data_IF_146054532886
#
_entry.id   IF_146054532886
#
_cell.length_a   1.000
_cell.length_b   1.000
_cell.length_c   1.000
_cell.angle_alpha   90.00
_cell.angle_beta   90.00
_cell.angle_gamma   90.00
#
_symmetry.space_group_name_H-M   'P 1'
#
loop_
_entity.id
_entity.type
_entity.pdbx_description
1 polymer ?
#
# COMPACT_ATOMS: atom_id res chain seq x y z
N UNK A 1 -7.64 25.94 10.17
CA UNK A 1 -7.39 25.60 8.76
C UNK A 1 -8.24 24.89 8.14
N UNK A 2 -8.85 24.14 7.46
CA UNK A 2 -9.30 23.05 7.00
C UNK A 2 -7.87 22.66 5.95
N UNK A 3 -7.24 21.26 6.62
CA UNK A 3 -6.03 21.00 6.89
C UNK A 3 -6.49 19.57 5.26
N UNK A 4 -7.64 19.02 5.61
CA UNK A 4 -7.95 17.57 4.99
C UNK A 4 -8.31 18.19 3.09
N UNK A 5 -9.36 19.35 3.44
CA UNK A 5 -9.59 20.23 2.73
C UNK A 5 -8.17 20.74 1.18
N UNK A 6 -7.09 21.59 2.07
CA UNK A 6 -6.24 21.82 1.33
C UNK A 6 -5.32 20.87 0.51
N UNK A 7 -5.52 19.63 1.38
CA UNK A 7 -4.52 18.37 0.87
C UNK A 7 -5.21 17.85 -0.38
N UNK A 8 -6.88 18.09 0.02
CA UNK A 8 -7.54 16.71 -1.57
C UNK A 8 -7.63 18.25 -2.65
N UNK A 9 -7.75 19.46 -2.37
CA UNK A 9 -7.58 20.41 -3.50
C UNK A 9 -6.04 20.24 -4.29
N UNK A 10 -4.76 19.94 -3.48
CA UNK A 10 -3.68 19.88 -3.61
C UNK A 10 -3.54 18.72 -4.75
N UNK A 11 -4.06 17.65 -4.39
CA UNK A 11 -3.80 16.23 -4.60
C UNK A 11 -4.57 15.94 -6.22
N UNK A 12 -6.06 16.64 -6.15
CA UNK A 12 -6.34 16.56 -7.27
C UNK A 12 -6.25 17.26 -8.20
N UNK A 13 -5.47 18.80 -8.27
CA UNK A 13 -4.71 19.39 -9.06
C UNK A 13 -3.78 18.64 -9.06
N UNK A 14 -3.25 17.58 -9.29
CA UNK A 14 -2.23 16.90 -9.80
C UNK A 14 -2.64 15.86 -10.77
N UNK A 15 -3.83 15.19 -10.63
CA UNK A 15 -4.70 14.51 -11.07
C UNK A 15 -4.39 13.18 -10.58
N UNK A 16 -3.98 13.18 -9.08
CA UNK A 16 -4.21 12.00 -8.22
C UNK A 16 -5.62 11.89 -7.82
N UNK A 17 -6.07 10.56 -6.99
CA UNK A 17 -6.43 9.82 -6.26
C UNK A 17 -6.69 10.62 -4.80
N UNK A 18 -7.52 10.73 -4.27
CA UNK A 18 -7.64 11.05 -3.09
C UNK A 18 -7.72 10.23 -1.94
N UNK A 19 -7.68 9.85 -1.02
CA UNK A 19 -7.97 9.12 -0.01
C UNK A 19 -8.14 9.58 1.16
N UNK A 20 -8.68 9.40 2.78
CA UNK A 20 -8.66 9.73 3.92
C UNK A 20 -8.63 8.03 4.89
N UNK A 21 -7.85 8.62 5.79
CA UNK A 21 -7.73 7.46 6.90
C UNK A 21 -8.85 7.81 7.81
N UNK A 22 -8.83 7.15 8.74
CA UNK A 22 -9.53 7.22 9.97
C UNK A 22 -9.57 5.84 10.70
N UNK A 23 -8.58 6.57 12.12
CA UNK A 23 -8.49 5.37 13.32
C UNK A 23 -9.25 5.50 14.56
N UNK A 24 -10.10 6.50 14.25
CA UNK A 24 -10.74 6.66 15.17
C UNK A 24 -11.75 6.14 16.18
N UNK A 25 -12.11 4.68 15.71
CA UNK A 25 -13.21 3.93 16.25
C UNK A 25 -12.27 3.31 17.68
N UNK A 26 -10.98 3.52 17.53
CA UNK A 26 -10.09 2.98 18.81
C UNK A 26 -9.89 3.38 19.71
N UNK A 27 -10.08 5.15 19.48
CA UNK A 27 -10.28 6.00 20.45
C UNK A 27 -10.79 5.64 22.31
N UNK A 28 -12.23 4.98 21.76
CA UNK A 28 -12.74 4.58 22.91
C UNK A 28 -11.90 3.77 23.76
N UNK A 29 -11.21 3.05 23.49
CA UNK A 29 -10.43 1.86 24.22
C UNK A 29 -9.42 2.18 24.69
N UNK A 30 -8.31 2.74 23.54
CA UNK A 30 -6.96 2.84 23.57
C UNK A 30 -6.55 4.00 24.10
N UNK A 31 -7.35 5.16 24.44
CA UNK A 31 -6.28 6.43 25.09
C UNK A 31 -7.14 5.97 26.71
N UNK A 32 -7.00 5.06 26.92
CA UNK A 32 -7.15 4.34 28.80
C UNK A 32 -5.78 3.92 28.96
N UNK A 33 -5.04 5.02 29.78
CA UNK A 33 -3.74 4.32 30.44
C UNK A 33 -4.17 3.29 31.10
N UNK A 34 -3.05 2.50 31.85
CA UNK A 34 -2.74 1.91 32.95
C UNK A 34 -2.89 2.40 33.88
N UNK A 35 -4.09 2.10 35.02
CA UNK A 35 -3.66 2.68 36.11
C UNK A 35 -2.89 2.97 36.99
N UNK A 36 -1.44 3.06 37.11
CA UNK A 36 -0.03 3.58 37.11
C UNK A 36 -0.03 4.99 36.65
N UNK A 37 -0.06 4.82 35.24
CA UNK A 37 0.08 6.01 34.33
C UNK A 37 -1.37 7.04 34.63
N UNK A 38 -2.43 6.34 35.03
CA UNK A 38 -3.50 7.55 35.01
C UNK A 38 -3.35 7.93 36.25
N UNK A 39 -2.95 7.31 37.74
CA UNK A 39 -2.61 8.31 38.72
C UNK A 39 -1.88 9.39 38.41
N UNK A 40 -0.32 9.17 37.79
CA UNK A 40 0.89 10.30 37.45
C UNK A 40 -0.01 11.50 36.75
N UNK A 41 -0.82 10.59 35.51
CA UNK A 41 -1.51 11.60 34.41
C UNK A 41 -2.28 12.92 35.61
N UNK A 42 -3.31 12.44 36.36
CA UNK A 42 -4.14 12.52 36.91
C UNK A 42 -3.55 13.70 38.08
N UNK A 43 -2.19 13.29 38.60
CA UNK A 43 -1.41 14.05 39.57
C UNK A 43 -0.52 15.21 38.66
N UNK A 44 -0.28 14.77 37.35
CA UNK A 44 -0.11 15.98 36.58
C UNK A 44 -1.04 16.98 35.78
N UNK A 45 -2.16 17.05 36.18
CA UNK A 45 -3.19 17.82 35.84
C UNK A 45 -3.28 17.69 33.93
N UNK A 46 -3.31 16.28 33.36
CA UNK A 46 -2.81 16.20 32.04
C UNK A 46 -4.28 16.53 31.48
N UNK A 47 -4.20 16.98 30.14
CA UNK A 47 -5.61 17.41 29.71
C UNK A 47 -6.81 16.27 29.35
N UNK A 48 -5.68 14.87 29.46
CA UNK A 48 -6.91 13.76 29.11
C UNK A 48 -7.95 13.84 30.43
N UNK A 49 -7.76 14.32 31.73
CA UNK A 49 -8.74 14.47 32.76
C UNK A 49 -9.09 15.80 33.08
N UNK A 50 -9.47 17.08 32.32
CA UNK A 50 -9.76 18.00 32.06
C UNK A 50 -11.28 18.11 31.34
N UNK A 51 -12.23 18.46 32.41
CA UNK A 51 -13.76 18.31 31.24
C UNK A 51 -14.00 18.91 30.40
N UNK A 52 -12.88 20.16 29.95
CA UNK A 52 -13.21 20.94 29.02
C UNK A 52 -12.89 19.85 27.54
N UNK A 53 -12.15 18.66 27.70
CA UNK A 53 -11.37 18.06 27.09
C UNK A 53 -12.15 17.09 26.77
N UNK A 54 -13.20 16.53 27.57
CA UNK A 54 -13.88 15.03 27.75
C UNK A 54 -14.82 14.69 26.59
N UNK A 55 -15.13 15.30 25.71
CA UNK A 55 -15.44 14.53 24.68
C UNK A 55 -14.40 14.64 23.18
N UNK A 56 -12.85 15.31 23.22
CA UNK A 56 -11.77 14.74 22.70
C UNK A 56 -11.42 13.09 23.46
N UNK A 57 -11.49 13.39 24.84
CA UNK A 57 -10.45 11.90 25.04
C UNK A 57 -11.32 10.49 25.50
N UNK A 58 -12.43 11.16 25.29
CA UNK A 58 -13.51 9.71 25.97
C UNK A 58 -13.08 8.61 26.96
N UNK A 59 -12.15 9.37 27.99
CA UNK A 59 -11.84 8.75 29.43
C UNK A 59 -12.86 8.82 30.43
N UNK A 60 -13.23 9.64 30.84
CA UNK A 60 -14.35 9.94 32.16
C UNK A 60 -15.58 9.29 31.97
N UNK A 61 -16.24 8.88 31.01
CA UNK A 61 -17.59 8.19 30.87
C UNK A 61 -17.65 7.22 30.05
N UNK A 62 -17.27 5.62 30.69
CA UNK A 62 -17.05 4.15 30.24
C UNK A 62 -18.49 3.54 29.77
N UNK A 63 -19.91 4.22 30.38
CA UNK A 63 -20.99 3.59 29.99
C UNK A 63 -21.38 3.36 29.06
N UNK A 64 -22.62 2.31 28.96
CA UNK A 64 -23.34 2.25 27.36
C UNK A 64 -23.45 3.28 27.02
N UNK A 65 -24.29 4.28 27.30
CA UNK A 65 -24.59 5.51 27.13
C UNK A 65 -23.40 6.28 26.20
N UNK A 66 -22.63 6.40 26.93
CA UNK A 66 -20.98 6.94 26.54
C UNK A 66 -20.61 5.93 25.07
N UNK A 67 -20.73 4.64 25.41
CA UNK A 67 -19.92 4.18 23.92
C UNK A 67 -21.42 4.22 22.52
N UNK A 68 -22.35 4.31 22.87
CA UNK A 68 -23.53 4.92 22.04
C UNK A 68 -23.32 6.51 21.62
N UNK A 69 -23.04 7.44 22.74
CA UNK A 69 -22.99 8.28 22.26
C UNK A 69 -21.31 8.77 20.83
N UNK A 70 -20.55 8.06 21.71
CA UNK A 70 -18.87 7.53 20.97
C UNK A 70 -19.45 6.90 19.18
N UNK A 71 -20.06 6.29 19.46
CA UNK A 71 -20.08 5.37 18.07
C UNK A 71 -21.67 6.38 16.91
N UNK A 72 -22.44 6.88 17.40
CA UNK A 72 -22.79 8.34 16.62
C UNK A 72 -21.74 9.39 16.43
N UNK A 73 -20.92 9.84 17.30
CA UNK A 73 -20.32 10.72 16.96
C UNK A 73 -19.35 10.25 15.65
N UNK A 74 -18.53 9.18 15.77
CA UNK A 74 -17.39 7.85 14.65
C UNK A 74 -18.40 8.04 13.57
N UNK A 75 -19.73 7.52 13.30
CA UNK A 75 -20.62 7.65 12.10
C UNK A 75 -20.64 9.33 11.32
N UNK A 76 -21.17 10.04 12.16
CA UNK A 76 -21.19 11.50 12.29
C UNK A 76 -20.04 12.18 11.05
N UNK A 77 -18.96 12.00 11.77
CA UNK A 77 -17.70 12.44 11.45
C UNK A 77 -17.27 11.86 10.19
N UNK A 78 -17.46 10.68 9.78
CA UNK A 78 -17.34 9.35 8.33
C UNK A 78 -18.53 10.00 7.17
N UNK A 79 -19.38 10.35 8.03
CA UNK A 79 -20.60 11.02 6.77
C UNK A 79 -19.71 12.78 6.40
N UNK A 80 -19.58 13.34 7.46
CA UNK A 80 -18.88 14.63 7.08
C UNK A 80 -17.71 14.34 6.25
N UNK A 81 -17.09 13.71 6.27
CA UNK A 81 -15.84 13.26 5.66
C UNK A 81 -16.16 12.97 4.20
N UNK A 82 -17.49 12.24 4.14
CA UNK A 82 -17.33 11.77 2.68
C UNK A 82 -18.56 13.37 1.90
N UNK A 83 -19.16 13.77 2.76
CA UNK A 83 -20.00 14.93 1.96
C UNK A 83 -18.90 15.81 1.87
N UNK A 84 -17.81 16.42 2.48
CA UNK A 84 -17.02 17.61 2.41
C UNK A 84 -16.00 17.40 1.38
N UNK A 85 -14.90 15.92 1.32
CA UNK A 85 -14.13 15.93 0.46
C UNK A 85 -14.41 14.57 -0.27
N UNK A 86 -15.57 14.04 -0.55
CA UNK A 86 -15.86 12.79 -1.60
C UNK A 86 -14.58 11.75 -1.78
N UNK A 87 -13.87 11.14 -1.18
CA UNK A 87 -12.67 10.69 -1.26
C UNK A 87 -12.89 9.48 -2.31
N UNK A 88 -11.51 9.16 -3.01
CA UNK A 88 -11.90 7.77 -3.77
C UNK A 88 -11.71 7.01 -2.52
N UNK A 89 -11.05 6.83 -1.48
CA UNK A 89 -10.36 6.10 -0.82
C UNK A 89 -10.75 6.42 0.56
N UNK A 90 -11.82 5.26 1.60
CA UNK A 90 -12.04 5.28 2.64
C UNK A 90 -11.12 4.48 3.40
N UNK A 91 -10.19 4.35 3.98
CA UNK A 91 -9.39 3.75 4.73
C UNK A 91 -8.97 3.46 6.28
N UNK A 92 -9.63 2.65 6.63
CA UNK A 92 -9.88 2.11 8.28
C UNK A 92 -8.45 1.19 9.22
N UNK A 93 -8.34 2.00 10.40
CA UNK A 93 -7.56 1.32 10.73
C UNK A 93 -8.24 -0.39 11.56
N UNK A 94 -7.35 -1.00 12.86
CA UNK A 94 -7.76 -1.54 13.23
C UNK A 94 -8.95 -1.42 14.58
N UNK A 95 -9.93 -1.84 15.17
CA UNK A 95 -10.58 -2.03 15.93
C UNK A 95 -12.20 -2.09 15.41
N UNK A 96 -11.83 -1.65 13.91
CA UNK A 96 -13.51 -1.81 13.12
C UNK A 96 -13.91 -3.58 12.58
N UNK A 97 -13.52 -4.57 12.92
CA UNK A 97 -13.39 -6.27 12.93
C UNK A 97 -14.38 -6.23 13.88
N UNK A 98 -14.60 -5.69 14.72
CA UNK A 98 -15.52 -6.48 15.73
C UNK A 98 -17.18 -6.48 15.24
N UNK A 99 -18.03 -7.52 15.36
CA UNK A 99 -19.03 -7.58 14.64
C UNK A 99 -20.30 -6.69 15.26
N UNK A 100 -19.85 -6.50 16.59
CA UNK A 100 -21.59 -5.50 17.01
C UNK A 100 -21.52 -4.45 16.33
N UNK A 101 -20.46 -3.85 16.02
CA UNK A 101 -20.34 -2.67 14.84
C UNK A 101 -20.67 -2.99 13.71
N UNK A 102 -21.47 -4.37 13.24
CA UNK A 102 -21.53 -4.28 11.78
C UNK A 102 -23.07 -3.24 11.53
N UNK A 103 -23.63 -3.24 12.13
CA UNK A 103 -24.84 -2.42 11.53
C UNK A 103 -24.86 -1.00 10.91
N UNK A 104 -23.47 -0.86 12.16
CA UNK A 104 -22.95 0.86 11.85
C UNK A 104 -22.53 1.18 10.82
N UNK A 105 -21.35 -0.16 10.85
CA UNK A 105 -20.59 -0.16 9.84
C UNK A 105 -20.65 -0.31 8.61
N UNK A 106 -21.96 -1.44 8.08
CA UNK A 106 -22.66 -1.04 6.80
C UNK A 106 -23.08 -0.18 6.90
N UNK A 107 -23.86 0.49 7.53
CA UNK A 107 -24.89 2.04 7.11
C UNK A 107 -24.03 2.73 6.47
N UNK A 108 -22.73 2.60 6.81
CA UNK A 108 -21.66 3.95 6.67
C UNK A 108 -21.39 3.56 5.52
N UNK A 109 -20.71 1.98 5.18
CA UNK A 109 -20.44 1.44 3.92
C UNK A 109 -21.12 1.73 2.25
N UNK A 110 -22.97 1.36 3.18
CA UNK A 110 -23.85 1.88 2.38
C UNK A 110 -24.12 3.44 1.71
N UNK A 111 -23.82 3.86 2.93
CA UNK A 111 -24.11 5.52 2.76
C UNK A 111 -22.92 5.93 1.50
N UNK A 112 -21.78 5.51 1.85
CA UNK A 112 -20.74 5.98 0.93
C UNK A 112 -20.81 5.44 -0.35
N UNK A 113 -20.81 4.12 -0.77
CA UNK A 113 -21.86 3.74 -2.04
C UNK A 113 -22.82 4.03 -2.64
N UNK A 114 -23.78 4.74 -2.10
CA UNK A 114 -24.81 5.41 -2.46
C UNK A 114 -24.31 6.28 -3.26
N UNK A 115 -23.69 7.42 -1.91
CA UNK A 115 -23.27 8.92 -2.57
C UNK A 115 -22.04 8.76 -4.08
N UNK A 116 -21.44 7.86 -3.71
CA UNK A 116 -20.46 7.38 -4.96
C UNK A 116 -21.13 7.06 -6.51
N UNK A 117 -22.25 6.30 -6.37
CA UNK A 117 -22.84 5.98 -7.21
C UNK A 117 -24.13 7.19 -7.50
N UNK A 118 -24.63 8.11 -7.10
CA UNK A 118 -25.14 9.44 -7.16
C UNK A 118 -23.97 10.31 -8.11
N UNK A 119 -22.51 11.09 -7.17
CA UNK A 119 -21.62 11.32 -8.22
C UNK A 119 -20.72 10.79 -9.19
N UNK A 120 -21.44 9.59 -9.81
CA UNK A 120 -20.61 8.53 -10.66
C UNK A 120 -18.94 8.64 -10.35
N UNK A 121 -18.70 8.36 -9.23
CA UNK A 121 -17.39 8.36 -9.10
C UNK A 121 -17.06 6.99 -8.36
N UNK A 122 -15.88 6.51 -8.96
CA UNK A 122 -15.51 4.83 -8.13
C UNK A 122 -14.57 5.06 -7.07
N UNK A 123 -15.57 4.24 -5.68
CA UNK A 123 -14.80 4.48 -4.72
C UNK A 123 -14.73 3.51 -4.39
N UNK A 124 -13.64 3.16 -3.23
CA UNK A 124 -13.26 2.24 -2.61
C UNK A 124 -13.11 2.67 -0.84
N UNK A 125 -13.32 1.00 0.18
CA UNK A 125 -13.19 0.86 1.23
C UNK A 125 -11.85 0.24 1.51
N UNK A 126 -10.94 0.47 2.58
CA UNK A 126 -9.89 -0.51 2.75
C UNK A 126 -9.70 -0.55 4.16
N UNK A 127 -9.96 -1.82 5.18
CA UNK A 127 -9.52 -1.79 6.04
C UNK A 127 -8.42 -2.65 6.53
N UNK A 128 -7.94 -2.55 7.69
CA UNK A 128 -7.58 -3.81 8.61
C UNK A 128 -8.15 -4.99 8.49
N UNK A 129 -7.79 -6.34 8.37
CA UNK A 129 -8.52 -7.39 8.95
C UNK A 129 -9.50 -7.55 7.79
N UNK A 130 -10.80 -8.48 7.51
CA UNK A 130 -11.48 -8.71 6.97
C UNK A 130 -13.40 -7.82 7.40
N UNK A 131 -12.89 -7.01 7.88
CA UNK A 131 -14.06 -5.98 8.30
C UNK A 131 -15.49 -6.16 8.07
N UNK A 132 -15.52 -5.77 6.78
CA UNK A 132 -16.94 -5.85 5.60
C UNK A 132 -16.78 -7.38 5.24
N UNK A 133 -16.53 -8.31 5.96
CA UNK A 133 -16.69 -9.47 5.62
C UNK A 133 -17.99 -10.28 5.83
N UNK A 134 -19.10 -11.18 5.19
CA UNK A 134 -20.43 -11.77 5.72
C UNK A 134 -19.66 -12.48 7.24
N UNK A 135 -18.52 -13.53 6.51
CA UNK A 135 -17.71 -14.02 8.02
C UNK A 135 -16.57 -13.68 7.99
N UNK A 136 -15.89 -13.32 9.45
CA UNK A 136 -14.19 -12.76 9.27
C UNK A 136 -13.38 -12.90 8.57
N UNK A 137 -13.59 -14.58 8.25
CA UNK A 137 -12.44 -15.47 7.57
C UNK A 137 -12.90 -14.89 6.32
N UNK A 138 -13.61 -14.76 5.25
CA UNK A 138 -14.12 -14.81 4.21
C UNK A 138 -14.02 -13.55 3.58
N UNK A 139 -12.15 -13.34 2.97
CA UNK A 139 -12.05 -12.78 2.12
C UNK A 139 -12.37 -12.78 0.41
N UNK A 140 -13.10 -13.59 0.18
CA UNK A 140 -13.92 -13.47 -1.50
C UNK A 140 -15.33 -12.88 -1.32
N UNK A 141 -15.83 -12.64 -0.47
CA UNK A 141 -17.54 -11.93 -0.24
C UNK A 141 -16.77 -10.85 0.25
N UNK A 142 -15.61 -10.07 0.54
CA UNK A 142 -15.22 -8.65 1.02
C UNK A 142 -16.00 -7.49 0.58
N UNK A 143 -16.71 -6.53 1.42
CA UNK A 143 -16.88 -5.90 0.43
C UNK A 143 -15.73 -4.43 0.81
N UNK A 144 -14.70 -4.82 0.53
CA UNK A 144 -13.20 -3.94 1.15
C UNK A 144 -11.79 -4.20 0.80
N UNK A 145 -11.26 -3.72 0.17
CA UNK A 145 -9.99 -4.17 -0.08
C UNK A 145 -9.30 -4.57 1.41
N UNK A 146 -8.52 -5.61 1.99
CA UNK A 146 -7.96 -6.14 2.83
C UNK A 146 -6.12 -5.60 2.88
N UNK A 147 -6.18 -4.63 4.06
CA UNK A 147 -4.88 -3.74 4.59
C UNK A 147 -4.20 -4.44 5.17
N UNK A 148 -2.44 -4.86 4.45
CA UNK A 148 -2.34 -5.80 5.95
C UNK A 148 -1.15 -4.62 6.36
N UNK A 149 -0.52 -4.90 7.23
CA UNK A 149 0.23 -4.05 8.05
C UNK A 149 1.58 -4.45 8.24
N UNK A 150 2.87 -3.30 7.09
CA UNK A 150 3.87 -3.62 7.21
C UNK A 150 4.31 -4.65 6.15
N UNK A 151 5.27 -4.28 5.33
CA UNK A 151 5.63 -5.54 4.10
C UNK A 151 6.88 -6.95 5.04
N UNK A 152 6.23 -8.08 4.66
CA UNK A 152 7.21 -8.97 5.56
C UNK A 152 6.17 -9.96 6.14
N UNK A 153 6.35 -10.51 7.55
CA UNK A 153 5.59 -11.35 8.07
C UNK A 153 3.83 -11.11 8.04
N UNK A 154 3.60 -10.20 8.27
CA UNK A 154 2.31 -9.48 7.81
C UNK A 154 1.34 -9.10 6.66
N UNK A 155 2.03 -9.33 5.57
CA UNK A 155 1.78 -9.44 4.42
C UNK A 155 1.59 -11.17 3.67
N UNK A 156 0.81 -10.59 2.54
CA UNK A 156 0.87 -12.48 1.79
C UNK A 156 2.77 -12.36 1.25
N UNK A 157 2.68 -14.01 1.27
CA UNK A 157 4.22 -14.43 1.06
C UNK A 157 4.61 -14.84 -0.46
N UNK A 158 3.17 -14.59 -1.19
CA UNK A 158 3.39 -15.06 -2.30
C UNK A 158 1.75 -14.56 -3.23
N UNK A 159 2.38 -15.25 -4.37
CA UNK A 159 0.45 -14.68 -4.85
C UNK A 159 -0.98 -14.67 -4.52
N UNK A 160 -1.65 -13.47 -4.50
CA UNK A 160 -2.71 -13.67 -3.15
C UNK A 160 -4.03 -13.22 -4.73
N UNK A 161 -4.98 -14.06 -4.59
CA UNK A 161 -5.96 -13.40 -5.45
C UNK A 161 -6.55 -12.57 -4.85
N UNK A 162 -7.16 -11.58 -5.81
CA UNK A 162 -7.81 -9.99 -5.45
C UNK A 162 -7.04 -9.26 -5.23
N UNK A 163 -7.99 -7.79 -4.88
CA UNK A 163 -7.10 -6.78 -4.87
C UNK A 163 -6.80 -7.09 -3.32
N UNK A 164 -5.27 -6.79 -3.06
CA UNK A 164 -5.41 -6.69 -1.64
C UNK A 164 -4.14 -5.19 -0.93
N UNK A 165 -4.04 -4.64 -0.16
CA UNK A 165 -3.03 -3.57 -0.58
C UNK A 165 -2.04 -3.88 1.05
N UNK A 166 -0.88 -3.09 1.23
CA UNK A 166 -0.17 -3.51 2.67
C UNK A 166 0.05 -1.83 2.34
N UNK A 167 -0.02 -1.47 3.77
CA UNK A 167 1.12 -0.10 4.33
C UNK A 167 2.02 -0.22 5.02
N UNK A 168 2.89 0.87 4.55
CA UNK A 168 4.32 0.87 5.32
C UNK A 168 4.77 2.09 5.74
N UNK A 169 5.70 2.20 6.40
CA UNK A 169 6.52 3.72 7.07
C UNK A 169 7.51 3.47 6.10
N UNK A 170 7.82 4.85 5.51
CA UNK A 170 9.40 5.43 5.08
C UNK A 170 10.41 5.50 5.77
N UNK A 171 10.05 5.41 7.29
CA UNK A 171 11.09 5.49 8.62
C UNK A 171 10.51 4.17 9.61
N UNK A 172 11.34 4.22 10.97
CA UNK A 172 10.72 3.32 11.92
C UNK A 172 9.89 3.64 12.15
N UNK A 173 8.95 4.61 12.58
CA UNK A 173 7.60 4.99 13.12
C UNK A 173 6.98 5.65 12.09
N UNK A 174 5.34 5.41 12.50
CA UNK A 174 4.63 6.14 11.21
C UNK A 174 4.55 7.66 11.64
N UNK A 175 4.17 8.37 12.29
CA UNK A 175 4.65 10.21 13.30
C UNK A 175 6.05 10.12 13.02
N UNK A 176 6.92 11.44 12.73
CA UNK A 176 8.10 11.85 12.99
C UNK A 176 8.34 11.52 14.69
N UNK A 177 9.68 11.24 14.67
CA UNK A 177 10.20 11.77 15.58
C UNK A 177 11.65 12.04 15.81
N UNK A 178 12.45 12.61 16.42
CA UNK A 178 13.59 12.78 16.29
C UNK A 178 15.07 11.72 16.15
N UNK A 179 15.51 11.56 15.42
CA UNK A 179 16.49 10.82 14.95
C UNK A 179 15.73 9.16 14.55
N UNK A 180 15.04 9.84 13.51
CA UNK A 180 13.69 8.38 13.17
C UNK A 180 14.51 7.85 11.90
N UNK A 181 14.81 6.52 11.45
CA UNK A 181 15.36 6.11 10.40
C UNK A 181 14.78 5.88 9.27
N UNK A 182 15.23 6.46 8.19
CA UNK A 182 14.63 6.77 7.03
C UNK A 182 15.17 5.21 6.01
N UNK A 183 14.01 4.57 5.33
CA UNK A 183 14.67 3.62 4.76
C UNK A 183 15.08 4.06 3.22
N UNK A 184 16.16 3.21 2.89
CA UNK A 184 16.44 3.54 1.55
C UNK A 184 15.60 3.46 0.56
N UNK A 185 16.14 3.97 -0.97
CA UNK A 185 15.30 4.18 -1.81
C UNK A 185 15.42 2.60 -2.44
N UNK A 186 16.55 1.75 -2.25
CA UNK A 186 16.34 0.58 -2.55
C UNK A 186 15.46 -0.39 -1.70
N UNK A 187 15.54 -0.43 -0.41
CA UNK A 187 14.08 -0.63 0.64
C UNK A 187 12.85 -0.57 -0.14
N UNK A 188 12.84 1.09 -0.50
CA UNK A 188 11.48 1.06 -0.71
C UNK A 188 10.83 0.50 -1.79
N UNK A 189 12.02 0.62 -3.07
CA UNK A 189 11.82 -0.17 -4.54
C UNK A 189 11.58 -1.57 -4.52
N UNK A 190 12.22 -2.56 -3.59
CA UNK A 190 11.88 -3.49 -3.34
C UNK A 190 10.41 -4.35 -2.82
N UNK A 191 10.34 -2.94 -1.56
CA UNK A 191 8.43 -3.90 -1.49
C UNK A 191 7.66 -3.07 -2.31
N UNK A 192 7.31 -2.39 -3.05
CA UNK A 192 6.47 -1.37 -3.61
C UNK A 192 6.97 -2.92 -5.07
N UNK A 193 7.99 -3.47 -5.44
CA UNK A 193 8.36 -4.29 -6.78
C UNK A 193 7.29 -5.56 -5.96
N UNK A 194 7.74 -5.94 -5.04
CA UNK A 194 7.22 -7.71 -4.45
C UNK A 194 6.12 -7.33 -4.40
N UNK A 195 5.55 -6.06 -3.72
CA UNK A 195 4.03 -5.68 -3.20
C UNK A 195 3.65 -6.69 -4.84
N UNK A 196 3.74 -5.46 -5.95
CA UNK A 196 3.30 -5.49 -7.03
C UNK A 196 3.01 -6.81 -7.93
N UNK A 197 4.46 -7.59 -8.10
CA UNK A 197 4.65 -8.87 -7.98
C UNK A 197 3.97 -10.11 -7.93
N UNK A 198 3.55 -9.78 -6.42
CA UNK A 198 2.21 -10.87 -5.71
C UNK A 198 1.00 -9.91 -5.56
N UNK A 199 0.64 -9.32 -6.68
CA UNK A 199 -1.22 -8.58 -7.21
C UNK A 199 -1.36 -7.23 -5.99
N UNK A 200 -0.39 -6.82 -5.82
CA UNK A 200 -0.93 -6.24 -4.05
C UNK A 200 -0.45 -4.67 -4.62
N UNK A 201 -1.17 -3.99 -3.94
CA UNK A 201 -0.59 -2.19 -3.84
C UNK A 201 0.10 -1.95 -2.47
N UNK A 202 0.65 -1.12 -2.94
CA UNK A 202 1.72 -0.44 -1.94
C UNK A 202 1.47 0.69 -1.19
N UNK A 203 1.07 1.21 -0.04
CA UNK A 203 0.97 2.14 0.70
C UNK A 203 1.64 2.55 1.21
N UNK A 204 2.50 3.71 0.95
CA UNK A 204 4.14 4.06 1.66
C UNK A 204 3.55 5.39 2.50
N UNK A 205 3.47 5.63 3.75
CA UNK A 205 3.30 6.48 4.35
C UNK A 205 4.42 7.54 4.87
N UNK A 206 4.70 8.79 5.17
CA UNK A 206 5.15 9.45 4.81
C UNK A 206 5.24 10.60 6.42
N UNK A 207 6.23 10.64 6.44
CA UNK A 207 6.30 11.33 8.74
C UNK A 207 6.49 13.02 8.29
N UNK A 208 5.55 13.78 7.96
CA UNK A 208 5.97 15.24 8.13
C UNK A 208 6.21 15.46 9.86
N UNK A 209 7.13 16.73 9.59
CA UNK A 209 7.47 17.41 11.19
C UNK A 209 6.14 18.37 11.52
N UNK A 210 6.42 18.40 12.96
CA UNK A 210 4.52 19.40 13.33
C UNK A 210 4.38 20.55 13.14
N UNK A 211 5.57 21.20 11.84
CA UNK A 211 5.19 22.70 11.59
C UNK A 211 5.05 22.36 9.91
N UNK A 212 4.62 21.03 9.59
CA UNK A 212 4.28 20.60 8.15
C UNK A 212 5.45 20.25 7.20
N UNK A 213 6.73 20.49 7.30
CA UNK A 213 7.62 20.07 6.65
C UNK A 213 7.93 18.88 6.54
N UNK A 214 8.00 18.21 4.94
CA UNK A 214 8.39 16.38 5.30
C UNK A 214 10.12 16.73 4.78
N UNK A 215 10.72 16.06 5.81
CA UNK A 215 12.03 16.16 6.13
C UNK A 215 12.93 16.12 4.66
N UNK A 216 13.94 16.29 4.54
CA UNK A 216 14.69 16.54 3.32
C UNK A 216 15.62 14.56 2.98
N UNK A 217 15.32 14.20 4.03
CA UNK A 217 16.19 12.79 3.73
C UNK A 217 14.32 11.94 2.92
N UNK A 218 13.19 11.99 3.87
CA UNK A 218 12.43 11.77 2.74
C UNK A 218 11.79 12.23 1.68
N UNK A 219 12.27 13.33 1.27
CA UNK A 219 11.98 14.05 -0.43
C UNK A 219 13.08 13.18 -1.00
N UNK A 220 14.02 13.25 -0.90
CA UNK A 220 15.33 12.17 -1.70
C UNK A 220 14.82 10.71 -1.86
N UNK A 221 14.23 10.47 -0.72
CA UNK A 221 14.01 8.69 -1.22
C UNK A 221 12.75 8.92 -2.21
N UNK A 222 11.92 9.93 -1.98
CA UNK A 222 10.57 10.19 -2.76
C UNK A 222 11.15 10.39 -4.38
N UNK A 223 12.01 11.27 -4.67
CA UNK A 223 12.25 12.09 -5.72
C UNK A 223 13.19 10.67 -6.37
N UNK A 224 14.01 9.93 -6.33
CA UNK A 224 14.31 8.83 -6.17
C UNK A 224 13.78 8.11 -6.79
N UNK A 225 12.77 7.36 -6.53
CA UNK A 225 11.98 6.50 -6.64
C UNK A 225 11.19 7.24 -7.68
N UNK A 226 10.58 8.08 -7.57
CA UNK A 226 9.64 9.06 -8.55
C UNK A 226 10.41 8.85 -9.77
N UNK A 227 11.89 9.03 -10.00
CA UNK A 227 13.29 9.26 -11.34
C UNK A 227 13.26 8.05 -11.86
N UNK A 228 13.00 6.76 -10.83
CA UNK A 228 13.25 4.72 -11.10
C UNK A 228 11.55 4.98 -11.69
N UNK A 229 10.57 5.35 -11.46
CA UNK A 229 9.03 5.06 -11.83
C UNK A 229 8.91 5.75 -13.10
N UNK A 230 9.84 6.61 -13.67
CA UNK A 230 9.35 7.39 -14.89
C UNK A 230 9.75 7.07 -15.65
N UNK A 231 11.12 6.00 -15.67
CA UNK A 231 11.38 5.24 -16.37
C UNK A 231 11.07 3.55 -16.56
N UNK A 232 10.77 3.24 -15.32
CA UNK A 232 10.36 1.88 -15.00
C UNK A 232 8.98 1.40 -15.21
N UNK A 233 7.81 2.74 -14.97
CA UNK A 233 6.90 2.63 -14.22
C UNK A 233 5.79 1.76 -15.15
N UNK A 234 5.94 1.67 -16.46
CA UNK A 234 5.40 0.44 -17.78
C UNK A 234 5.09 -0.73 -16.84
N UNK A 235 6.17 -1.18 -15.80
CA UNK A 235 6.42 -2.29 -14.91
C UNK A 235 5.26 -2.90 -13.41
N UNK A 236 5.07 -1.60 -13.63
CA UNK A 236 4.14 -1.13 -12.11
C UNK A 236 2.24 -0.75 -12.36
N UNK A 237 2.51 0.50 -13.08
CA UNK A 237 1.09 0.75 -13.37
C UNK A 237 0.20 -0.10 -14.43
N UNK A 238 -0.87 -0.35 -14.40
CA UNK A 238 -1.63 -1.33 -14.78
C UNK A 238 -1.25 -2.68 -14.92
N UNK A 239 -0.43 -2.87 -14.11
CA UNK A 239 0.31 -4.28 -14.26
C UNK A 239 -0.32 -5.12 -13.15
N UNK A 240 -0.41 -6.68 -13.54
CA UNK A 240 -1.24 -7.72 -12.70
C UNK A 240 -0.06 -8.95 -12.63
N UNK A 241 -0.06 -9.13 -11.30
CA UNK A 241 0.87 -10.69 -11.25
C UNK A 241 0.99 -11.96 -12.75
N UNK A 242 1.98 -12.32 -13.01
CA UNK A 242 2.11 -13.70 -13.69
C UNK A 242 2.02 -14.94 -12.67
N UNK A 243 1.96 -15.90 -13.46
CA UNK A 243 2.11 -17.41 -12.66
C UNK A 243 2.92 -17.18 -12.20
N UNK A 244 4.04 -16.84 -11.93
CA UNK A 244 4.64 -16.82 -10.54
C UNK A 244 5.30 -15.14 -10.24
N UNK A 245 5.02 -14.80 -8.87
CA UNK A 245 5.88 -13.63 -8.65
C UNK A 245 7.14 -12.85 -9.01
N UNK A 246 8.26 -14.29 -8.77
CA UNK A 246 9.47 -13.74 -8.55
C UNK A 246 10.37 -15.27 -8.40
N UNK A 247 11.74 -14.77 -8.37
CA UNK A 247 13.06 -15.66 -7.67
C UNK A 247 14.13 -15.05 -7.08
N UNK A 248 14.97 -16.13 -5.88
CA UNK A 248 15.94 -15.46 -5.59
C UNK A 248 15.25 -14.26 -4.18
N UNK A 249 16.35 -13.88 -3.66
CA UNK A 249 15.77 -12.35 -2.64
C UNK A 249 16.60 -13.63 -1.38
N UNK A 250 16.33 -14.97 -1.29
CA UNK A 250 16.79 -15.51 0.18
C UNK A 250 18.18 -15.28 0.52
N UNK A 251 18.54 -15.40 1.87
CA UNK A 251 19.74 -15.36 2.32
C UNK A 251 20.20 -16.99 1.87
N UNK A 252 21.22 -16.64 1.42
CA UNK A 252 22.14 -17.59 0.77
C UNK A 252 21.92 -18.47 -0.36
N UNK A 253 21.04 -17.52 -1.30
CA UNK A 253 20.57 -17.73 -2.85
C UNK A 253 21.25 -17.12 -3.44
N UNK A 254 21.81 -17.46 -4.49
CA UNK A 254 22.71 -16.91 -5.35
C UNK A 254 21.76 -16.62 -6.84
N UNK A 255 20.74 -17.12 -7.03
CA UNK A 255 19.46 -16.39 -8.09
C UNK A 255 20.12 -15.13 -8.01
N UNK A 256 19.71 -14.62 -9.22
CA UNK A 256 19.26 -12.91 -9.08
C UNK A 256 17.53 -12.71 -8.39
N UNK A 257 17.86 -11.59 -7.81
CA UNK A 257 16.32 -10.79 -7.26
C UNK A 257 15.98 -10.72 -8.14
N UNK A 258 14.31 -11.36 -8.60
CA UNK A 258 13.67 -11.14 -9.64
C UNK A 258 12.70 -11.00 -8.97
N UNK A 259 11.66 -10.32 -9.98
CA UNK A 259 9.89 -10.36 -9.17
C UNK A 259 9.01 -9.78 -11.22
N UNK A 260 8.29 -10.34 -11.37
CA UNK A 260 7.36 -10.33 -12.61
C UNK A 260 5.59 -10.05 -12.66
N UNK A 261 5.65 -8.82 -13.42
CA UNK A 261 4.61 -8.31 -13.63
C UNK A 261 4.37 -8.38 -14.90
N UNK A 262 2.97 -8.51 -15.58
CA UNK A 262 2.30 -8.88 -16.79
C UNK A 262 1.22 -7.16 -17.06
N UNK A 263 1.31 -6.66 -18.16
CA UNK A 263 0.41 -5.85 -18.64
C UNK A 263 0.64 -6.11 -20.32
N UNK A 264 -0.36 -5.78 -20.71
CA UNK A 264 -1.13 -6.32 -22.39
C UNK A 264 0.07 -7.57 -22.76
N UNK A 265 0.51 -7.57 -23.87
CA UNK A 265 1.82 -8.59 -24.62
C UNK A 265 2.79 -8.75 -23.57
N UNK A 266 3.01 -7.81 -22.81
CA UNK A 266 4.72 -8.06 -22.27
C UNK A 266 4.36 -8.95 -20.67
N UNK A 267 5.23 -9.81 -20.77
CA UNK A 267 6.32 -9.68 -19.42
C UNK A 267 7.24 -9.08 -19.21
N UNK A 268 6.83 -8.01 -17.39
CA UNK A 268 8.36 -7.57 -17.48
C UNK A 268 9.13 -8.24 -16.28
N UNK A 269 10.70 -8.41 -16.47
CA UNK A 269 11.60 -9.12 -15.16
C UNK A 269 12.09 -8.01 -14.81
N UNK A 270 11.42 -7.62 -13.58
CA UNK A 270 12.38 -6.58 -12.51
C UNK A 270 13.50 -7.14 -11.98
N UNK A 271 14.67 -6.92 -11.89
CA UNK A 271 15.58 -7.28 -11.24
C UNK A 271 15.78 -6.62 -10.20
N UNK A 272 15.91 -6.64 -8.67
CA UNK A 272 16.79 -5.98 -7.65
C UNK A 272 18.16 -6.06 -7.33
N UNK A 273 18.35 -4.96 -7.20
CA UNK A 273 20.03 -4.87 -7.13
C UNK A 273 21.29 -4.11 -7.77
N UNK A 274 22.41 -4.39 -7.55
CA UNK A 274 23.37 -3.92 -8.34
C UNK A 274 23.47 -4.57 -9.92
N UNK A 275 23.52 -3.67 -10.77
CA UNK A 275 23.64 -3.96 -12.13
C UNK A 275 24.82 -5.14 -12.09
N UNK A 276 24.61 -6.16 -12.81
CA UNK A 276 25.07 -7.57 -12.92
C UNK A 276 26.76 -7.63 -13.81
N UNK A 277 27.75 -7.94 -13.32
CA UNK A 277 28.89 -8.01 -14.64
C UNK A 277 29.02 -9.65 -15.09
N UNK A 278 28.19 -10.17 -14.83
CA UNK A 278 28.07 -11.52 -15.59
C UNK A 278 26.55 -11.66 -16.03
N UNK A 279 26.31 -12.85 -16.75
CA UNK A 279 25.14 -12.92 -17.74
C UNK A 279 24.05 -13.59 -16.50
N UNK A 280 22.76 -12.83 -16.54
CA UNK A 280 21.86 -13.01 -15.11
C UNK A 280 20.96 -14.23 -16.20
N UNK A 281 20.95 -15.17 -15.33
CA UNK A 281 19.34 -16.37 -15.92
C UNK A 281 18.49 -16.49 -15.34
N UNK A 282 17.64 -16.42 -16.13
CA UNK A 282 16.15 -16.56 -15.74
C UNK A 282 15.07 -17.63 -16.01
N UNK A 283 15.33 -18.27 -14.92
CA UNK A 283 15.21 -20.18 -15.04
C UNK A 283 13.28 -20.16 -15.31
N UNK A 284 12.77 -19.34 -15.04
CA UNK A 284 11.01 -19.51 -14.82
C UNK A 284 10.68 -19.24 -16.62
N UNK A 285 11.68 -18.74 -16.98
CA UNK A 285 11.62 -18.49 -18.12
C UNK A 285 12.15 -19.79 -19.33
N UNK A 286 12.29 -20.74 -18.76
CA UNK A 286 13.24 -21.93 -19.46
C UNK A 286 12.13 -22.49 -20.74
N UNK A 287 10.74 -22.73 -19.85
CA UNK A 287 10.07 -23.29 -21.34
C UNK A 287 9.09 -21.89 -21.46
N UNK A 288 9.28 -20.83 -21.44
CA UNK A 288 8.65 -19.80 -22.11
C UNK A 288 9.11 -19.27 -23.66
N UNK A 289 8.32 -18.90 -24.56
CA UNK A 289 8.69 -18.03 -25.66
C UNK A 289 9.05 -16.66 -25.78
N UNK A 290 9.79 -16.53 -26.10
CA UNK A 290 10.61 -14.91 -25.50
C UNK A 290 11.03 -14.84 -26.93
N UNK A 291 10.33 -14.38 -27.64
CA UNK A 291 11.42 -13.86 -29.15
C UNK A 291 11.87 -12.16 -29.48
N UNK A 292 11.57 -11.65 -28.02
CA UNK A 292 12.00 -10.18 -27.95
C UNK A 292 12.41 -9.49 -26.68
N UNK A 293 13.88 -9.21 -25.67
CA UNK A 293 13.93 -8.51 -24.59
C UNK A 293 14.25 -7.24 -24.64
N UNK A 294 13.64 -6.37 -24.29
CA UNK A 294 14.18 -5.18 -24.00
C UNK A 294 14.67 -4.65 -22.63
N UNK A 295 16.02 -3.47 -22.72
CA UNK A 295 15.88 -3.04 -21.50
C UNK A 295 15.11 -1.64 -21.18
N UNK A 296 14.20 -1.50 -20.35
CA UNK A 296 13.37 -0.66 -20.30
C UNK A 296 14.41 1.04 -20.23
N UNK A 297 13.85 2.28 -20.87
CA UNK A 297 14.67 3.40 -20.35
C UNK A 297 16.36 3.50 -21.08
N UNK A 298 16.17 2.25 -22.56
CA UNK A 298 17.35 2.16 -23.30
C UNK A 298 16.80 1.48 -24.34
N UNK A 299 18.02 2.22 -25.40
CA UNK A 299 17.74 1.85 -26.73
C UNK A 299 19.19 0.41 -27.18
N UNK A 300 20.04 -0.19 -25.66
CA UNK A 300 21.34 -0.76 -26.00
C UNK A 300 20.38 -2.03 -26.25
N UNK A 301 21.39 -2.78 -27.13
CA UNK A 301 20.46 -4.51 -27.10
C UNK A 301 20.81 -5.18 -25.61
N UNK A 302 20.28 -6.20 -25.80
CA UNK A 302 20.08 -6.71 -25.07
C UNK A 302 19.97 -8.14 -25.60
N UNK A 303 21.47 -8.79 -25.44
CA UNK A 303 21.66 -10.71 -25.87
C UNK A 303 20.79 -11.15 -25.03
N UNK A 304 20.04 -12.38 -25.56
CA UNK A 304 19.08 -13.14 -24.44
C UNK A 304 19.50 -14.58 -25.62
N UNK A 305 19.81 -15.80 -24.38
CA UNK A 305 20.37 -17.08 -25.03
C UNK A 305 19.01 -18.20 -24.25
N UNK A 306 18.44 -18.90 -24.63
CA UNK A 306 17.59 -19.35 -24.22
C UNK A 306 18.75 -21.19 -24.11
N UNK A 307 18.41 -21.49 -22.84
CA UNK A 307 18.93 -23.18 -22.32
C UNK A 307 18.03 -23.79 -21.35
N UNK A 308 18.21 -24.97 -21.27
CA UNK A 308 17.46 -25.60 -20.54
C UNK A 308 16.94 -25.50 -19.16
N UNK A 309 18.54 -24.28 -18.13
CA UNK A 309 18.10 -23.40 -17.47
C UNK A 309 17.37 -22.50 -16.82
N UNK A 310 17.24 -21.86 -18.06
CA UNK A 310 16.91 -20.51 -18.56
C UNK A 310 16.60 -20.00 -19.70
N UNK A 311 16.25 -18.43 -19.67
CA UNK A 311 16.74 -17.34 -20.20
C UNK A 311 17.76 -16.47 -19.57
N UNK A 312 19.26 -16.97 -20.50
CA UNK A 312 20.31 -16.23 -19.80
C UNK A 312 20.32 -15.28 -20.89
N UNK A 313 20.60 -13.37 -19.87
CA UNK A 313 20.63 -12.50 -20.23
C UNK A 313 22.31 -12.07 -19.89
N UNK A 314 22.74 -11.27 -20.94
CA UNK A 314 23.99 -10.53 -21.22
C UNK A 314 23.17 -8.99 -21.04
N UNK A 315 23.84 -8.29 -20.22
CA UNK A 315 23.42 -6.92 -20.31
C UNK A 315 25.04 -5.90 -20.30
N UNK A 316 24.51 -4.86 -21.39
CA UNK A 316 25.59 -3.55 -21.23
C UNK A 316 26.54 -3.65 -20.05
N UNK A 317 27.84 -3.35 -20.61
CA UNK A 317 28.88 -3.57 -19.04
C UNK A 317 28.51 -2.18 -18.00
N UNK A 318 28.12 -1.28 -18.83
CA UNK A 318 27.55 0.21 -17.79
C UNK A 318 26.14 -0.13 -17.61
N UNK A 319 26.14 0.62 -16.28
CA UNK A 319 24.40 0.86 -15.60
C UNK A 319 24.17 2.11 -16.15
N UNK A 320 22.59 2.27 -16.67
CA UNK A 320 22.31 3.82 -16.81
C UNK A 320 21.88 3.96 -15.68
N UNK A 321 22.37 5.73 -15.63
CA UNK A 321 22.27 6.07 -13.75
C UNK A 321 20.21 5.82 -12.96
N UNK A 322 19.48 5.48 -14.32
CA UNK A 322 18.18 5.65 -13.56
C UNK A 322 18.13 3.72 -12.94
N UNK A 323 18.99 3.17 -12.72
CA UNK A 323 19.19 1.15 -12.65
C UNK A 323 19.87 1.19 -11.59
N UNK A 324 20.17 2.52 -10.98
CA UNK A 324 20.96 1.86 -9.93
C UNK A 324 20.51 1.08 -8.53
N UNK A 325 19.31 0.74 -8.34
CA UNK A 325 18.56 -0.22 -7.50
C UNK A 325 17.85 -1.11 -7.57
N UNK A 326 17.38 -0.99 -9.03
CA UNK A 326 16.78 -1.98 -9.97
C UNK A 326 16.51 -1.67 -11.45
N UNK A 327 16.16 -2.56 -11.82
CA UNK A 327 16.18 -2.47 -13.45
C UNK A 327 15.28 -3.44 -14.01
N UNK A 328 14.53 -3.03 -15.36
CA UNK A 328 13.35 -3.64 -15.67
C UNK A 328 13.85 -4.39 -17.30
N UNK A 329 13.22 -5.81 -17.70
CA UNK A 329 13.49 -6.38 -18.74
C UNK A 329 11.70 -6.30 -19.52
N UNK A 330 11.86 -5.67 -20.56
CA UNK A 330 10.29 -6.13 -20.90
C UNK A 330 10.36 -7.43 -22.23
N UNK A 331 9.95 -8.57 -22.01
CA UNK A 331 9.81 -9.73 -22.71
C UNK A 331 8.26 -9.95 -23.86
N UNK A 332 8.90 -10.23 -25.07
CA UNK A 332 7.74 -10.42 -25.75
C UNK A 332 7.97 -11.71 -26.16
N UNK A 333 6.87 -12.49 -26.71
CA UNK A 333 6.18 -13.47 -27.53
C UNK A 333 5.40 -14.52 -26.75
N UNK A 334 5.45 -14.16 -25.02
CA UNK A 334 5.18 -15.31 -24.35
C UNK A 334 3.70 -15.38 -24.33
N UNK A 335 3.24 -16.47 -23.83
CA UNK A 335 1.88 -16.55 -23.81
C UNK A 335 1.14 -16.47 -22.19
N UNK A 336 0.66 -15.39 -22.15
CA UNK A 336 0.16 -14.79 -20.59
C UNK A 336 -0.69 -14.25 -20.55
N UNK A 337 -0.90 -15.00 -19.06
CA UNK A 337 -2.51 -14.77 -18.31
C UNK A 337 -3.42 -13.46 -19.01
N UNK A 338 -4.82 -13.76 -18.63
CA UNK A 338 -5.20 -12.44 -18.84
C UNK A 338 -5.37 -11.46 -18.01
N UNK A 339 -5.52 -10.05 -17.88
CA UNK A 339 -5.52 -9.65 -16.89
C UNK A 339 -6.92 -9.74 -16.15
N UNK A 340 -6.92 -9.80 -15.05
CA UNK A 340 -7.78 -10.30 -13.48
C UNK A 340 -9.42 -9.71 -14.00
N UNK A 341 -10.09 -9.77 -14.64
CA UNK A 341 -11.66 -9.87 -14.46
C UNK A 341 -12.09 -9.43 -13.51
N UNK A 342 -11.73 -8.02 -12.58
CA UNK A 342 -12.86 -7.60 -11.45
C UNK A 342 -13.98 -6.66 -12.20
N UNK A 343 -14.79 -7.71 -12.53
CA UNK A 343 -16.40 -7.23 -13.29
C UNK A 343 -17.25 -6.60 -12.62
N UNK A 344 -17.18 -7.00 -10.75
CA UNK A 344 -17.14 -6.81 -9.09
C UNK A 344 -16.07 -6.11 -8.62
N UNK A 345 -15.95 -5.21 -7.61
CA UNK A 345 -14.53 -4.90 -6.93
C UNK A 345 -14.20 -6.07 -6.22
N UNK A 346 -14.49 -7.39 -6.13
CA UNK A 346 -13.69 -9.05 -5.48
C UNK A 346 -13.23 -9.28 -5.88
N UNK A 347 -12.10 -9.96 -5.41
CA UNK A 347 -11.81 -11.52 -6.33
C UNK A 347 -12.55 -12.46 -6.78
N UNK A 348 -12.99 -13.05 -7.36
CA UNK A 348 -13.31 -14.59 -8.16
C UNK A 348 -12.37 -15.36 -8.13
#
# INVERSE_FOLDING_TARGET
RDLIGDLAKSIRARGLKFGVSNHGIENFTFINPSPDIAAHLQAARADLYDPQWATFYNVADRSDAALTRFLHDWFARNVELIEKYRPDLLWFDNGLDIRYLDPLKLHLAAYYYNRAAEWKQPVTISTKKAAFAPSGLNDRQIGSIVDFEKVGSRSPSGIRPGVWQVDDAIGSTWGYTDGMRISSTATILARLIDTVAKNGTYLLNLSPQADGTIPDEQQTVLREIGAWLRVNGEAIYDTHAWKTFGSGGNRGDSSPHVRYTVHGPHLYAIILGPWPTTPINLAALAAENVTRVELLGSSTAVTSTRNSAGLSITLPSTAPASHAHAFVLRLTGLTLPPAPTVTDGNPR
#
